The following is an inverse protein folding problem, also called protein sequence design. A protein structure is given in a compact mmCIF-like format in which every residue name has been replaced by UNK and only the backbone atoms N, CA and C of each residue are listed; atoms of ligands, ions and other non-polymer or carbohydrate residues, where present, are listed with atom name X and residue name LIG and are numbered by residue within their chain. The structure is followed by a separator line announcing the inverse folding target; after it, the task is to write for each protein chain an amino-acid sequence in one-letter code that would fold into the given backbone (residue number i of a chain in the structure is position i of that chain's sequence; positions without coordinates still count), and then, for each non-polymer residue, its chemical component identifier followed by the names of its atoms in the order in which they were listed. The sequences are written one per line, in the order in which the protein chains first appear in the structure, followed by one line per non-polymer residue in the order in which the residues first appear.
data_IF_311799383812
#
_entry.id   IF_311799383812
#
_cell.length_a   1.000
_cell.length_b   1.000
_cell.length_c   1.000
_cell.angle_alpha   90.00
_cell.angle_beta   90.00
_cell.angle_gamma   90.00
#
_symmetry.space_group_name_H-M   'P 1'
#
loop_
_entity.id
_entity.type
_entity.pdbx_description
1 polymer ?
#
# COMPACT_ATOMS: atom_id res chain seq x y z
N UNK A 1 -13.32 17.46 -71.00
CA UNK A 1 -12.32 16.29 -70.91
C UNK A 1 -11.28 16.70 -70.31
N UNK A 2 -11.36 16.04 -68.87
CA UNK A 2 -10.21 16.07 -67.85
C UNK A 2 -10.17 16.88 -66.75
N UNK A 3 -11.42 16.11 -65.78
CA UNK A 3 -11.40 16.54 -64.35
C UNK A 3 -9.77 15.77 -64.05
N UNK A 4 -9.06 16.67 -62.83
CA UNK A 4 -8.42 16.54 -62.16
C UNK A 4 -8.87 15.14 -61.58
N UNK A 5 -8.25 14.32 -61.09
CA UNK A 5 -7.47 13.10 -60.28
C UNK A 5 -6.84 13.69 -59.53
N UNK A 6 -6.58 14.02 -58.27
CA UNK A 6 -5.79 14.64 -57.15
C UNK A 6 -7.07 15.37 -56.12
N UNK A 7 -7.01 14.80 -54.82
CA UNK A 7 -6.23 14.27 -53.83
C UNK A 7 -6.64 13.28 -53.02
N UNK A 8 -6.32 12.08 -53.05
CA UNK A 8 -6.48 11.26 -51.74
C UNK A 8 -5.59 11.37 -50.83
N UNK A 9 -5.83 12.22 -50.15
CA UNK A 9 -4.56 12.29 -48.61
C UNK A 9 -4.79 11.66 -47.68
N UNK A 10 -4.14 10.09 -47.95
CA UNK A 10 -4.45 9.01 -46.91
C UNK A 10 -3.53 9.18 -45.45
N UNK A 11 -4.40 9.53 -45.08
CA UNK A 11 -4.26 9.80 -43.11
C UNK A 11 -3.52 8.26 -42.86
N UNK A 12 -1.89 8.40 -42.82
CA UNK A 12 -1.26 7.40 -42.27
C UNK A 12 -1.67 7.01 -41.12
N UNK A 13 -2.50 6.81 -40.60
CA UNK A 13 -2.68 6.15 -39.14
C UNK A 13 -2.19 4.97 -38.97
N UNK A 14 -0.48 5.55 -38.52
CA UNK A 14 0.32 4.74 -37.84
C UNK A 14 -0.60 3.73 -36.73
N UNK A 15 -0.86 2.78 -37.01
CA UNK A 15 -1.69 1.82 -36.15
C UNK A 15 -0.95 1.66 -34.86
N UNK A 16 1.00 1.14 -35.17
CA UNK A 16 1.64 0.58 -34.06
C UNK A 16 1.62 1.50 -32.85
N UNK A 17 2.33 3.06 -32.95
CA UNK A 17 1.91 4.19 -31.92
C UNK A 17 0.96 4.24 -30.62
N UNK A 18 -0.67 3.91 -31.59
CA UNK A 18 -1.90 3.83 -30.67
C UNK A 18 -1.80 2.58 -29.47
N UNK A 19 -1.30 1.44 -30.23
CA UNK A 19 -1.42 0.27 -29.37
C UNK A 19 -0.38 0.34 -28.40
N UNK A 20 0.79 0.90 -28.72
CA UNK A 20 1.96 0.95 -27.66
C UNK A 20 1.67 2.07 -26.34
N UNK A 21 0.97 3.06 -26.60
CA UNK A 21 0.67 3.69 -25.93
C UNK A 21 -0.85 3.75 -24.88
N UNK A 22 -1.60 2.96 -25.47
CA UNK A 22 -2.80 2.19 -24.96
C UNK A 22 -2.04 0.89 -24.06
N UNK A 23 -0.96 -0.06 -24.28
CA UNK A 23 -0.90 -0.12 -23.36
C UNK A 23 0.15 0.00 -22.19
N UNK A 24 0.96 1.51 -22.98
CA UNK A 24 1.60 1.87 -21.31
C UNK A 24 0.50 2.79 -20.39
N UNK A 25 -0.52 3.55 -21.06
CA UNK A 25 -1.89 3.93 -20.30
C UNK A 25 -2.55 2.59 -19.17
N UNK A 26 -2.81 1.25 -20.33
CA UNK A 26 -2.79 0.25 -18.89
C UNK A 26 -2.56 0.11 -17.73
N UNK A 27 -0.95 -0.36 -18.31
CA UNK A 27 -0.25 -0.97 -17.49
C UNK A 27 0.29 0.39 -16.30
N UNK A 28 0.45 1.49 -16.23
CA UNK A 28 0.22 2.24 -15.33
C UNK A 28 -0.86 2.78 -15.06
N UNK A 29 -2.22 2.20 -15.11
CA UNK A 29 -3.56 2.39 -14.64
C UNK A 29 -3.68 1.07 -13.54
N UNK A 30 -2.97 -0.19 -14.23
CA UNK A 30 -3.38 -1.04 -13.41
C UNK A 30 -2.14 -1.26 -12.04
N UNK A 31 -0.72 -0.73 -12.13
CA UNK A 31 0.01 -0.13 -10.83
C UNK A 31 -0.67 0.85 -9.83
N UNK A 32 -1.56 1.27 -10.37
CA UNK A 32 -2.08 2.33 -9.45
C UNK A 32 -3.58 1.65 -9.01
N UNK A 33 -3.98 1.24 -9.40
CA UNK A 33 -5.13 0.36 -8.96
C UNK A 33 -4.95 -0.78 -7.57
N UNK A 34 -4.05 -1.58 -8.43
CA UNK A 34 -3.04 -2.36 -7.27
C UNK A 34 -2.86 -1.96 -5.79
N UNK A 35 -2.06 -0.98 -5.70
CA UNK A 35 -1.80 -0.53 -4.70
C UNK A 35 -2.87 0.41 -3.63
N UNK A 36 -3.58 0.58 -4.23
CA UNK A 36 -5.02 1.18 -3.75
C UNK A 36 -5.82 -0.08 -3.14
N UNK A 37 -5.75 -1.25 -3.87
CA UNK A 37 -6.54 -1.98 -3.57
C UNK A 37 -6.15 -2.93 -1.94
N UNK A 38 -4.57 -2.87 -2.07
CA UNK A 38 -3.86 -3.41 -1.17
C UNK A 38 -3.87 -2.54 0.19
N UNK A 39 -4.23 -1.19 -0.05
CA UNK A 39 -3.78 0.00 1.55
C UNK A 39 -5.56 -0.29 1.39
N UNK A 40 -6.39 -0.59 0.99
CA UNK A 40 -7.84 -1.06 1.32
C UNK A 40 -8.44 -2.10 1.79
N UNK A 41 -7.04 -3.30 1.75
CA UNK A 41 -7.36 -4.79 2.31
C UNK A 41 -6.80 -4.17 3.96
N UNK A 42 -5.67 -3.75 3.93
CA UNK A 42 -4.63 -3.10 5.06
C UNK A 42 -5.90 -2.15 6.25
N UNK A 43 -6.15 -1.24 5.41
CA UNK A 43 -7.65 -0.45 6.08
C UNK A 43 -8.62 -1.47 7.05
N UNK A 44 -9.12 -2.07 5.88
CA UNK A 44 -10.20 -3.02 5.98
C UNK A 44 -10.01 -4.41 7.46
N UNK A 45 -8.90 -4.55 7.30
CA UNK A 45 -7.95 -5.36 8.72
C UNK A 45 -7.86 -4.07 9.95
N UNK A 46 -7.25 -2.98 9.32
CA UNK A 46 -6.68 -2.68 11.08
C UNK A 46 -8.40 -2.07 11.45
N UNK A 47 -9.28 -1.91 10.46
CA UNK A 47 -10.91 -1.23 11.09
C UNK A 47 -10.80 -2.87 12.24
N UNK A 48 -11.31 -3.78 11.68
CA UNK A 48 -11.40 -4.94 12.45
C UNK A 48 -10.68 -5.57 13.29
N UNK A 49 -9.49 -5.08 12.99
CA UNK A 49 -8.34 -5.68 14.77
C UNK A 49 -8.93 -4.52 15.78
N UNK A 50 -8.90 -3.35 15.50
CA UNK A 50 -9.17 -2.22 16.18
C UNK A 50 -10.40 -2.27 16.98
N UNK A 51 -11.95 -2.47 16.04
CA UNK A 51 -13.04 -2.80 17.13
C UNK A 51 -12.76 -4.32 17.81
N UNK A 52 -12.09 -5.15 17.64
CA UNK A 52 -11.84 -6.55 18.70
C UNK A 52 -10.95 -5.76 19.57
N UNK A 53 -9.89 -4.77 19.43
CA UNK A 53 -8.90 -4.27 20.59
C UNK A 53 -9.90 -3.74 21.64
N UNK A 54 -10.60 -2.57 21.13
CA UNK A 54 -11.72 -1.92 22.28
C UNK A 54 -13.01 -3.11 22.83
N UNK A 55 -13.51 -3.69 22.29
CA UNK A 55 -14.81 -4.59 22.48
C UNK A 55 -14.69 -6.44 22.52
N UNK A 56 -13.97 -6.61 21.64
CA UNK A 56 -13.24 -8.34 22.11
C UNK A 56 -12.22 -8.63 22.94
N UNK A 57 -11.55 -7.21 23.51
CA UNK A 57 -10.52 -7.71 24.60
C UNK A 57 -11.30 -7.75 26.08
N UNK A 58 -10.84 -8.82 26.76
CA UNK A 58 -11.40 -9.28 28.03
C UNK A 58 -11.29 -7.99 29.18
N UNK A 59 -12.20 -7.74 30.19
CA UNK A 59 -11.87 -6.62 31.13
C UNK A 59 -10.76 -6.81 32.27
N UNK A 60 -10.39 -7.57 31.99
CA UNK A 60 -9.03 -7.47 32.58
C UNK A 60 -7.63 -8.06 32.23
N UNK A 61 -7.79 -7.69 30.66
CA UNK A 61 -6.84 -7.96 29.78
C UNK A 61 -5.23 -6.50 30.37
N UNK A 62 -4.20 -6.88 30.23
CA UNK A 62 -2.89 -6.26 31.16
C UNK A 62 -3.45 -4.89 29.73
N UNK A 63 -3.08 -3.75 31.13
CA UNK A 63 -3.35 -2.53 30.40
C UNK A 63 -1.87 -2.23 29.28
N UNK A 64 -0.67 -2.69 29.94
CA UNK A 64 0.48 -3.01 29.25
C UNK A 64 0.72 -3.58 27.73
N UNK A 65 0.16 -4.48 27.46
CA UNK A 65 -0.61 -5.44 26.00
C UNK A 65 -1.67 -4.64 25.80
N UNK A 66 -2.78 -3.92 26.36
CA UNK A 66 -3.67 -3.03 25.49
C UNK A 66 -3.14 -1.92 24.71
N UNK A 67 -1.73 -1.80 25.38
CA UNK A 67 -0.94 -0.26 25.04
C UNK A 67 -0.75 -0.95 23.67
N UNK A 68 0.53 -2.00 23.57
CA UNK A 68 0.72 -2.14 22.52
C UNK A 68 0.09 -2.64 21.33
N UNK A 69 -1.17 -3.60 21.65
CA UNK A 69 -2.27 -3.66 20.57
C UNK A 69 -3.21 -2.48 19.80
N UNK A 70 -3.12 -0.58 20.75
CA UNK A 70 -3.55 0.33 20.18
C UNK A 70 -2.41 0.90 19.41
N UNK A 71 -1.20 0.71 19.55
CA UNK A 71 -0.07 1.51 19.24
C UNK A 71 0.35 0.66 17.84
N UNK A 72 0.07 -1.01 17.99
CA UNK A 72 -0.11 -1.23 16.78
C UNK A 72 -1.01 -1.42 15.88
N UNK A 73 -2.16 -0.85 16.20
CA UNK A 73 -3.53 -0.62 15.55
C UNK A 73 -3.51 0.55 14.88
N UNK A 74 -2.94 1.78 15.49
CA UNK A 74 -2.58 3.15 14.51
C UNK A 74 -1.67 3.25 13.80
N UNK A 75 -0.55 2.38 13.79
CA UNK A 75 0.64 2.55 12.86
C UNK A 75 -0.14 1.96 11.67
N UNK A 76 -1.03 0.37 11.82
CA UNK A 76 -1.53 0.34 10.87
C UNK A 76 -2.47 0.46 9.70
N UNK A 77 -3.75 1.34 10.58
CA UNK A 77 -4.27 2.78 9.83
C UNK A 77 -3.60 4.21 9.42
N UNK A 78 -2.62 4.44 10.10
CA UNK A 78 -1.60 5.37 9.11
C UNK A 78 -0.88 4.74 7.81
N UNK A 79 -0.21 3.64 8.20
CA UNK A 79 0.23 3.25 7.05
C UNK A 79 -0.34 2.81 5.65
N UNK A 80 -2.13 2.25 6.33
CA UNK A 80 -2.51 1.80 4.98
C UNK A 80 -3.51 3.28 4.56
N UNK A 81 -3.46 3.95 5.49
CA UNK A 81 -4.07 5.59 4.13
C UNK A 81 -2.52 5.90 3.29
N UNK A 82 -1.46 5.97 4.05
CA UNK A 82 -0.08 6.22 3.53
C UNK A 82 0.03 5.48 1.89
N UNK A 83 -0.27 4.18 1.94
CA UNK A 83 -0.40 3.00 0.98
C UNK A 83 -1.66 3.85 0.19
N UNK A 84 -2.63 4.83 0.54
CA UNK A 84 -3.34 5.10 -0.77
C UNK A 84 -2.91 6.35 -1.47
N UNK A 85 -1.71 6.53 -0.81
CA UNK A 85 -0.74 8.20 -1.64
C UNK A 85 0.37 7.31 -2.31
N UNK A 86 0.62 6.15 -2.43
CA UNK A 86 1.37 5.56 -3.18
C UNK A 86 1.30 5.59 -4.61
N UNK A 87 0.51 5.69 -5.33
CA UNK A 87 0.29 6.28 -6.61
C UNK A 87 1.14 7.35 -7.30
N UNK A 88 0.99 8.26 -5.96
CA UNK A 88 1.25 9.67 -6.33
C UNK A 88 2.92 9.99 -6.18
N UNK A 89 3.93 9.11 -5.52
CA UNK A 89 5.41 8.76 -5.59
C UNK A 89 5.81 8.27 -7.23
N UNK A 90 6.89 9.10 -6.85
CA UNK A 90 8.13 8.74 -8.38
C UNK A 90 8.39 7.29 -8.67
N UNK A 91 8.01 6.65 -7.54
CA UNK A 91 8.34 5.00 -7.21
C UNK A 91 7.43 4.28 -6.13
N UNK A 92 6.39 4.20 -7.36
CA UNK A 92 5.17 3.40 -6.14
C UNK A 92 5.65 2.54 -5.76
N UNK A 93 6.00 1.23 -6.68
CA UNK A 93 6.24 -0.38 -6.36
C UNK A 93 7.16 -0.39 -5.38
N UNK A 94 8.41 0.46 -5.11
CA UNK A 94 9.28 1.11 -3.86
C UNK A 94 8.69 1.20 -2.88
N UNK A 95 7.95 2.24 -3.15
CA UNK A 95 7.49 2.69 -1.67
C UNK A 95 6.42 1.87 -1.29
N UNK A 96 5.02 0.89 -2.08
CA UNK A 96 3.84 -0.09 -1.47
C UNK A 96 4.67 -0.87 -0.72
N UNK A 97 5.48 -1.62 -1.64
CA UNK A 97 6.29 -2.72 -0.97
C UNK A 97 7.05 -2.27 0.44
N UNK A 98 7.78 -1.32 0.53
CA UNK A 98 8.44 -0.95 1.88
C UNK A 98 7.28 -0.91 2.96
N UNK A 99 6.46 -0.17 2.86
CA UNK A 99 5.11 0.29 3.54
C UNK A 99 4.65 -1.24 3.61
N UNK A 100 4.37 -1.92 2.66
CA UNK A 100 3.54 -2.79 2.76
C UNK A 100 4.24 -3.78 3.39
N UNK A 101 5.15 -4.39 3.65
CA UNK A 101 6.45 -5.18 4.75
C UNK A 101 6.54 -4.67 5.43
N UNK A 102 6.88 -3.43 6.00
CA UNK A 102 7.47 -2.97 7.24
C UNK A 102 5.99 -3.23 8.01
N UNK A 103 4.97 -2.85 7.40
CA UNK A 103 3.59 -3.00 7.72
C UNK A 103 3.51 -4.29 8.55
N UNK A 104 3.30 -5.11 7.70
CA UNK A 104 3.19 -6.61 8.18
C UNK A 104 4.27 -7.56 9.42
N UNK A 105 5.42 -6.70 9.27
CA UNK A 105 6.63 -7.34 10.26
C UNK A 105 6.00 -6.20 11.98
N UNK A 106 6.32 -5.40 11.55
CA UNK A 106 6.11 -4.10 12.70
C UNK A 106 4.11 -4.51 13.16
N UNK A 107 3.23 -4.43 12.43
CA UNK A 107 2.45 -4.75 13.58
C UNK A 107 1.51 -5.84 13.35
N UNK A 108 2.33 -6.76 12.70
CA UNK A 108 1.79 -8.14 13.13
C UNK A 108 2.61 -8.54 14.78
N UNK A 109 4.38 -8.51 14.28
CA UNK A 109 4.71 -8.39 15.74
C UNK A 109 4.53 -8.43 16.70
N UNK A 110 3.78 -7.15 16.93
CA UNK A 110 3.15 -6.02 18.05
C UNK A 110 1.59 -6.70 18.54
N UNK A 111 0.77 -7.15 17.30
CA UNK A 111 -0.18 -7.45 17.76
C UNK A 111 0.20 -8.74 18.19
N UNK A 112 0.88 -10.08 17.55
CA UNK A 112 0.98 -11.25 18.09
C UNK A 112 1.67 -10.81 19.97
N UNK A 113 2.34 -10.42 19.86
CA UNK A 113 3.34 -10.08 21.57
C UNK A 113 1.90 -9.47 22.46
N UNK A 114 1.27 -8.95 21.72
CA UNK A 114 -0.27 -8.05 22.71
C UNK A 114 -1.29 -9.06 22.65
N UNK A 115 -1.08 -10.33 22.07
CA UNK A 115 -2.27 -11.28 22.34
C UNK A 115 -1.64 -12.46 23.09
N UNK A 116 -0.31 -12.70 22.64
CA UNK A 116 0.62 -14.31 23.26
C UNK A 116 1.15 -13.67 24.73
N UNK A 117 1.58 -12.56 24.36
CA UNK A 117 2.38 -12.23 25.44
C UNK A 117 3.88 -12.73 25.49
N UNK A 118 4.17 -13.27 24.51
CA UNK A 118 5.42 -13.35 24.14
C UNK A 118 6.80 -12.21 23.76
N UNK A 119 7.67 -11.98 24.93
CA UNK A 119 8.66 -11.14 24.69
C UNK A 119 9.54 -11.17 23.10
N UNK A 120 9.99 -12.74 23.16
CA UNK A 120 10.43 -12.80 22.30
C UNK A 120 10.54 -11.96 20.52
N UNK A 121 9.02 -11.98 20.61
CA UNK A 121 9.22 -12.04 19.06
C UNK A 121 9.02 -10.04 18.35
N UNK A 122 8.99 -9.62 20.30
CA UNK A 122 9.15 -7.86 19.87
C UNK A 122 10.56 -7.37 19.24
N UNK A 123 11.31 -8.48 19.46
CA UNK A 123 12.47 -8.16 18.87
C UNK A 123 12.75 -7.83 17.39
N UNK A 124 11.61 -8.50 16.36
CA UNK A 124 11.87 -8.39 14.96
C UNK A 124 10.78 -6.63 14.65
N UNK A 125 10.17 -6.48 15.29
CA UNK A 125 9.29 -5.03 15.36
C UNK A 125 10.41 -3.48 15.20
N UNK A 126 11.70 -3.64 15.49
CA UNK A 126 12.59 -2.98 15.31
C UNK A 126 13.47 -2.70 14.26
N UNK A 127 13.32 -3.75 13.22
CA UNK A 127 13.29 -4.23 11.81
C UNK A 127 12.23 -3.99 10.91
N UNK A 128 10.81 -3.64 11.53
CA UNK A 128 9.77 -3.10 10.68
C UNK A 128 9.54 -2.10 10.81
N UNK A 129 10.09 -1.02 12.08
CA UNK A 129 10.37 0.67 12.13
C UNK A 129 11.22 0.76 11.06
N UNK A 130 12.32 -0.08 10.99
CA UNK A 130 13.51 0.70 10.06
C UNK A 130 12.72 0.72 8.97
N UNK A 131 12.25 -0.43 8.68
CA UNK A 131 11.61 -0.43 6.50
C UNK A 131 10.53 0.37 6.66
N UNK A 132 10.02 0.76 7.24
CA UNK A 132 8.55 1.97 7.47
C UNK A 132 9.33 3.37 6.66
N UNK A 133 10.51 3.65 8.00
CA UNK A 133 11.06 4.87 7.90
C UNK A 133 11.66 5.07 6.51
N UNK A 134 12.45 3.84 6.21
CA UNK A 134 12.78 3.94 4.68
C UNK A 134 11.89 3.89 3.90
N UNK A 135 10.77 3.47 3.74
CA UNK A 135 9.72 3.62 3.03
C UNK A 135 8.98 4.85 3.14
N UNK A 136 8.91 5.74 4.23
CA UNK A 136 8.30 7.03 4.06
C UNK A 136 9.67 8.02 3.02
N UNK A 137 10.95 7.71 3.29
CA UNK A 137 11.57 8.19 2.61
C UNK A 137 11.85 8.63 1.26
N UNK A 138 11.96 7.09 0.81
CA UNK A 138 11.37 6.97 -0.68
C UNK A 138 9.96 7.55 -1.44
N UNK A 139 8.98 8.41 -0.49
CA UNK A 139 8.42 9.07 -1.19
C UNK A 139 8.86 10.41 -1.86
N UNK A 140 10.39 10.76 -1.36
CA UNK A 140 10.93 11.92 -1.60
C UNK A 140 11.75 11.47 -3.26
N UNK A 141 12.13 10.61 -3.29
CA UNK A 141 12.53 9.96 -4.86
C UNK A 141 12.00 9.60 -6.59
#
# INVERSE_FOLDING_TARGET
MSSEKLTEVKTCKTPLLQSDSRKRLRVMFVSETFWISIAGIFGALGVIIGAYGEHGLPPDFPAQRKKVFDVANRYQMLHSLALLAVPLAGRPNIVGTLLSVGMIIFCGTCYFHALTGNEHIIRYTPIGGTTLIVGWLSFVL
#
